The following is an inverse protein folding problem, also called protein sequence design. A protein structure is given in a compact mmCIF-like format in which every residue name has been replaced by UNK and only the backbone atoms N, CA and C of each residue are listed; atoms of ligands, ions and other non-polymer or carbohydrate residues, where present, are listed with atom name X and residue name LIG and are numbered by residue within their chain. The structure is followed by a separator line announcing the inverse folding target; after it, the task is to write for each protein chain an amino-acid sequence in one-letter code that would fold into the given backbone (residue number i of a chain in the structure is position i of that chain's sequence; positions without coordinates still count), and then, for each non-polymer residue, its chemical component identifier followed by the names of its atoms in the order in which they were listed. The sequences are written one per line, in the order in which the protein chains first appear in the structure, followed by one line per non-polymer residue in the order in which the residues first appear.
data_IF_717905852053
#
_entry.id   IF_717905852053
#
_cell.length_a   1.000
_cell.length_b   1.000
_cell.length_c   1.000
_cell.angle_alpha   90.00
_cell.angle_beta   90.00
_cell.angle_gamma   90.00
#
_symmetry.space_group_name_H-M   'P 1'
#
loop_
_entity.id
_entity.type
_entity.pdbx_description
1 polymer ?
#
# COMPACT_ATOMS: atom_id res chain seq x y z
N UNK A 1 21.65 10.10 -7.76
CA UNK A 1 20.01 9.46 -8.30
C UNK A 1 19.52 8.55 -8.17
N UNK A 2 20.81 7.80 -7.12
CA UNK A 2 20.59 6.06 -6.72
C UNK A 2 19.73 6.07 -5.73
N UNK A 3 19.16 6.75 -4.94
CA UNK A 3 18.43 6.73 -3.28
C UNK A 3 16.84 6.16 -3.81
N UNK A 4 16.41 6.78 -5.18
CA UNK A 4 15.00 6.40 -5.02
C UNK A 4 14.97 5.06 -5.60
N UNK A 5 15.98 4.64 -6.81
CA UNK A 5 15.79 3.35 -7.16
C UNK A 5 16.30 2.31 -6.01
N UNK A 6 17.20 2.54 -4.94
CA UNK A 6 17.50 1.66 -3.63
C UNK A 6 15.60 1.64 -2.53
N UNK A 7 14.88 2.67 -2.99
CA UNK A 7 13.89 2.87 -1.74
C UNK A 7 13.36 1.98 -2.39
N UNK A 8 12.95 1.70 -3.72
CA UNK A 8 12.06 0.95 -4.48
C UNK A 8 12.39 -0.47 -4.16
N UNK A 9 13.64 -0.87 -4.27
CA UNK A 9 13.93 -2.08 -3.88
C UNK A 9 13.55 -2.52 -2.91
N UNK A 10 14.52 -1.81 -1.57
CA UNK A 10 13.67 -1.62 -0.34
C UNK A 10 11.92 -2.31 0.03
N UNK A 11 11.27 -1.75 -0.93
CA UNK A 11 9.86 -1.50 -0.91
C UNK A 11 9.24 -2.93 -0.83
N UNK A 12 9.83 -3.64 -2.30
CA UNK A 12 9.44 -4.81 -2.66
C UNK A 12 10.35 -5.79 -1.63
N UNK A 13 10.84 -5.24 -0.69
CA UNK A 13 11.63 -6.36 0.14
C UNK A 13 10.43 -6.43 1.85
N UNK A 14 10.63 -5.04 2.20
CA UNK A 14 9.83 -4.82 3.29
C UNK A 14 8.15 -4.91 3.52
N UNK A 15 8.10 -4.83 1.61
CA UNK A 15 6.04 -4.82 1.64
C UNK A 15 5.95 -5.19 0.32
N UNK A 16 6.27 -6.78 0.35
CA UNK A 16 6.06 -7.97 -0.59
C UNK A 16 4.48 -7.78 -0.63
N UNK A 17 4.06 -7.41 -1.93
CA UNK A 17 3.32 -8.08 -2.11
C UNK A 17 2.08 -9.79 -2.38
N UNK A 18 0.93 -10.07 -1.85
CA UNK A 18 0.69 -11.60 -1.51
C UNK A 18 -0.78 -11.66 -1.84
N UNK A 19 -0.50 -12.13 -3.57
CA UNK A 19 -1.78 -12.26 -4.40
C UNK A 19 -2.90 -13.61 -4.05
N UNK A 20 -2.37 -14.30 -3.09
CA UNK A 20 -2.78 -15.57 -2.98
C UNK A 20 -3.74 -15.85 -2.70
N UNK A 21 -4.16 -14.81 -1.31
CA UNK A 21 -5.82 -14.93 -1.02
C UNK A 21 -6.69 -13.17 -1.34
N UNK A 22 -7.59 -13.52 -1.02
CA UNK A 22 -8.52 -11.74 -1.45
C UNK A 22 -7.91 -11.27 -0.29
N UNK A 23 -7.98 -11.57 1.38
CA UNK A 23 -7.23 -10.48 2.01
C UNK A 23 -5.85 -10.63 2.45
N UNK A 24 -5.13 -11.45 1.87
CA UNK A 24 -3.65 -10.99 1.61
C UNK A 24 -3.23 -10.03 0.23
N UNK A 25 -4.39 -10.11 -0.53
CA UNK A 25 -4.37 -9.38 -1.68
C UNK A 25 -4.58 -7.73 -1.22
N UNK A 26 -5.74 -7.46 -0.75
CA UNK A 26 -6.15 -6.42 -0.36
C UNK A 26 -5.18 -5.79 0.86
N UNK A 27 -4.41 -6.49 1.68
CA UNK A 27 -4.28 -5.98 2.92
C UNK A 27 -2.45 -5.83 2.75
N UNK A 28 -1.93 -6.50 1.62
CA UNK A 28 -0.33 -6.29 1.31
C UNK A 28 -0.32 -4.74 -0.20
N UNK A 29 -1.44 -4.59 -0.65
CA UNK A 29 -1.47 -3.36 -1.58
C UNK A 29 -1.63 -2.56 -0.77
N UNK A 30 -2.60 -2.39 -0.14
CA UNK A 30 -2.84 -1.23 0.91
C UNK A 30 -1.65 -1.03 1.82
N UNK A 31 -1.10 -1.94 2.46
CA UNK A 31 0.29 -1.68 2.93
C UNK A 31 1.18 -1.07 2.46
N UNK A 32 1.80 -1.68 0.92
CA UNK A 32 2.53 -1.09 0.10
C UNK A 32 2.44 0.58 -0.26
N UNK A 33 0.83 0.83 -0.31
CA UNK A 33 0.58 2.00 -0.82
C UNK A 33 0.68 3.20 0.48
N UNK A 34 0.60 2.60 1.36
CA UNK A 34 0.77 3.21 2.61
C UNK A 34 1.86 3.48 2.68
N UNK A 35 3.01 2.25 2.80
CA UNK A 35 4.61 3.18 2.83
C UNK A 35 5.19 4.06 1.60
N UNK A 36 4.47 4.12 0.15
CA UNK A 36 4.92 4.45 -0.82
C UNK A 36 4.48 5.92 -0.39
N UNK A 37 3.56 6.38 0.47
CA UNK A 37 3.19 7.65 0.94
C UNK A 37 4.30 8.65 1.53
N UNK A 38 4.24 7.53 2.56
CA UNK A 38 4.78 7.40 3.99
C UNK A 38 6.10 8.29 3.34
N UNK A 39 6.74 6.94 2.27
CA UNK A 39 8.14 7.87 2.10
C UNK A 39 8.52 8.91 0.80
N UNK A 40 7.08 9.49 0.83
CA UNK A 40 6.73 10.61 -0.26
C UNK A 40 7.14 10.17 -1.89
N UNK A 41 7.19 8.82 -2.10
CA UNK A 41 7.05 8.24 -3.69
C UNK A 41 6.56 8.56 -4.28
N UNK A 42 6.96 9.43 -5.51
CA UNK A 42 6.12 10.07 -6.76
C UNK A 42 5.18 9.33 -7.00
N UNK A 43 4.04 9.14 -7.67
CA UNK A 43 2.58 8.30 -7.66
C UNK A 43 3.48 8.04 -9.07
N UNK A 44 3.77 8.47 -10.59
CA UNK A 44 4.27 7.32 -11.53
C UNK A 44 5.29 6.78 -11.27
N UNK A 45 6.14 6.30 -9.81
CA UNK A 45 6.88 5.32 -9.48
C UNK A 45 6.74 4.65 -8.32
N UNK A 46 4.98 4.88 -8.07
CA UNK A 46 4.23 3.79 -6.88
C UNK A 46 4.11 2.68 -7.86
N UNK A 47 3.17 1.54 -7.02
CA UNK A 47 2.51 0.05 -7.40
C UNK A 47 1.85 0.72 -8.76
N UNK A 48 1.85 -0.14 -9.66
CA UNK A 48 1.21 0.15 -10.95
C UNK A 48 0.19 -0.95 -10.94
N UNK A 49 -0.27 -2.26 -10.14
CA UNK A 49 -0.42 -3.21 -10.16
C UNK A 49 -1.69 -3.31 -9.69
N UNK A 50 -2.50 -2.43 -8.92
CA UNK A 50 -3.14 -1.90 -8.38
C UNK A 50 -4.56 -0.79 -9.02
N UNK A 51 -5.58 -1.47 -9.54
CA UNK A 51 -6.22 -0.56 -11.00
C UNK A 51 -7.44 -0.32 -10.39
N UNK A 52 -8.33 1.30 -10.48
CA UNK A 52 -9.41 1.55 -9.85
C UNK A 52 -10.21 0.63 -11.21
N UNK A 53 -11.11 0.13 -10.41
CA UNK A 53 -12.46 -0.46 -11.28
C UNK A 53 -13.09 0.68 -12.14
N UNK A 54 -13.35 1.57 -11.37
CA UNK A 54 -14.36 2.67 -11.78
C UNK A 54 -13.41 3.57 -12.81
N UNK A 55 -12.33 3.62 -12.96
CA UNK A 55 -11.57 4.53 -13.65
C UNK A 55 -10.53 3.76 -14.41
N UNK A 56 -10.57 2.71 -14.72
CA UNK A 56 -9.43 1.78 -14.93
C UNK A 56 -7.95 2.72 -15.13
N UNK A 57 -7.74 3.63 -13.77
CA UNK A 57 -6.17 3.49 -14.31
C UNK A 57 -5.76 3.03 -13.18
N UNK A 58 -4.28 2.74 -13.39
CA UNK A 58 -3.43 2.07 -12.49
C UNK A 58 -3.27 2.75 -11.55
N UNK A 59 -2.66 2.77 -10.48
CA UNK A 59 -2.39 3.60 -9.25
C UNK A 59 -1.00 4.59 -9.52
N UNK A 60 -0.12 3.86 -10.67
CA UNK A 60 0.64 4.90 -10.47
C UNK A 60 0.66 5.83 -11.68
N UNK A 61 -1.02 5.69 -12.42
CA UNK A 61 -1.23 6.88 -13.54
C UNK A 61 -1.80 7.84 -13.01
N UNK A 62 -2.64 7.78 -11.82
CA UNK A 62 -3.95 8.98 -11.42
C UNK A 62 -2.71 9.66 -11.08
N UNK A 63 -3.85 10.98 -10.45
CA UNK A 63 -3.53 12.24 -10.18
C UNK A 63 -3.56 12.23 -8.49
N UNK A 64 -3.13 13.03 -7.68
CA UNK A 64 -2.91 13.18 -6.21
C UNK A 64 -4.13 12.99 -5.68
N UNK A 65 -5.34 13.54 -6.35
CA UNK A 65 -6.46 13.63 -5.46
C UNK A 65 -7.29 12.09 -5.92
N UNK A 66 -6.98 11.63 -7.22
CA UNK A 66 -7.58 10.32 -7.40
C UNK A 66 -6.97 9.13 -6.48
N UNK A 67 -5.76 9.37 -6.46
CA UNK A 67 -4.85 8.38 -5.87
C UNK A 67 -5.38 8.16 -4.07
N UNK A 68 -5.16 9.30 -3.44
CA UNK A 68 -5.88 9.48 -2.39
C UNK A 68 -7.30 8.79 -2.24
N UNK A 69 -8.18 8.95 -2.69
CA UNK A 69 -9.36 8.83 -2.92
C UNK A 69 -9.65 7.10 -3.10
N UNK A 70 -8.64 6.80 -4.22
CA UNK A 70 -8.73 5.38 -4.60
C UNK A 70 -7.58 4.76 -3.00
N UNK A 71 -7.16 5.07 -2.76
CA UNK A 71 -6.15 4.58 -1.50
C UNK A 71 -6.91 4.43 -0.38
N UNK A 72 -7.90 5.70 0.02
CA UNK A 72 -9.09 5.50 0.69
C UNK A 72 -9.75 4.57 0.44
N UNK A 73 -10.36 3.97 -0.66
CA UNK A 73 -11.35 3.22 -0.80
C UNK A 73 -10.91 1.89 -0.59
N UNK A 74 -9.47 1.34 -0.60
CA UNK A 74 -8.87 0.15 -0.54
C UNK A 74 -8.80 -0.02 1.07
N UNK A 75 -8.57 1.33 1.95
CA UNK A 75 -8.54 1.17 3.35
C UNK A 75 -10.07 1.19 3.98
N UNK A 76 -11.00 1.61 3.46
CA UNK A 76 -12.09 1.29 3.76
C UNK A 76 -12.77 -0.05 3.84
N UNK A 77 -12.51 -0.69 2.49
CA UNK A 77 -12.87 -1.75 1.68
C UNK A 77 -12.22 -2.73 2.93
N UNK A 78 -10.87 -2.82 3.50
CA UNK A 78 -9.69 -3.33 4.52
C UNK A 78 -10.77 -3.57 5.65
N UNK A 79 -10.96 -2.38 6.11
CA UNK A 79 -11.90 -1.87 7.60
C UNK A 79 -12.82 -3.19 7.69
N UNK A 80 -13.95 -2.64 6.73
CA UNK A 80 -14.95 -3.07 6.26
C UNK A 80 -15.16 -4.90 6.04
N UNK A 81 -13.74 -5.30 5.52
CA UNK A 81 -13.63 -7.24 5.80
C UNK A 81 -13.03 -7.57 6.38
N UNK A 82 -12.01 -7.07 6.83
CA UNK A 82 -10.83 -7.61 7.65
C UNK A 82 -10.51 -6.77 8.83
N UNK A 83 -11.38 -6.13 9.60
CA UNK A 83 -10.79 -5.54 10.63
C UNK A 83 -9.84 -5.74 11.53
N UNK A 84 -9.40 -6.60 11.47
CA UNK A 84 -7.97 -6.90 12.70
C UNK A 84 -6.87 -6.51 11.24
N UNK A 85 -6.87 -7.06 10.14
CA UNK A 85 -5.96 -6.58 9.22
C UNK A 85 -5.64 -5.05 8.92
N UNK A 86 -6.90 -4.31 8.57
CA UNK A 86 -6.99 -2.95 8.71
C UNK A 86 -6.21 -2.13 10.27
N UNK A 87 -6.92 -3.30 11.46
CA UNK A 87 -6.21 -2.35 12.63
C UNK A 87 -4.38 -2.79 12.92
N UNK A 88 -4.33 -3.89 12.34
CA UNK A 88 -2.73 -3.74 12.28
C UNK A 88 -1.68 -3.20 11.55
N UNK A 89 -2.33 -2.38 10.75
CA UNK A 89 -1.61 -1.70 9.50
C UNK A 89 -1.49 -0.24 10.03
N UNK A 90 -2.92 0.35 10.72
CA UNK A 90 -3.59 1.70 10.91
C UNK A 90 -3.14 2.07 12.68
N UNK A 91 -3.15 0.64 13.75
CA UNK A 91 -3.21 0.89 14.72
C UNK A 91 -1.73 0.57 15.10
N UNK A 92 -1.13 -0.13 14.33
CA UNK A 92 -0.04 -1.17 15.19
C UNK A 92 1.54 -0.31 15.25
N UNK A 93 1.26 0.55 15.78
CA UNK A 93 2.77 1.35 15.73
C UNK A 93 3.56 1.16 17.75
N UNK A 94 2.49 0.22 17.57
CA UNK A 94 2.94 -0.20 19.64
C UNK A 94 3.33 -2.07 19.67
N UNK A 95 4.37 -2.41 18.72
CA UNK A 95 5.05 -3.98 19.04
C UNK A 95 5.69 -4.71 17.59
N UNK A 96 7.29 -4.10 18.11
CA UNK A 96 7.94 -5.11 17.57
C UNK A 96 9.49 -4.35 18.33
N UNK A 97 9.57 -3.82 19.01
CA UNK A 97 11.01 -3.32 19.74
C UNK A 97 11.41 -4.24 21.14
N UNK A 98 11.11 -5.78 20.90
CA UNK A 98 11.27 -6.99 21.42
C UNK A 98 11.40 -7.74 21.32
N UNK A 99 12.32 -8.82 21.71
CA UNK A 99 12.09 -10.40 21.68
C UNK A 99 12.97 -10.53 19.93
N UNK A 100 14.16 -11.07 19.75
CA UNK A 100 15.46 -11.25 21.29
C UNK A 100 16.74 -11.11 21.27
#
# INVERSE_FOLDING_TARGET
MDDINELIRSLDQKYPIVPHTNAGRLSSTVRRMKAEKELGIPINRRIGFAVSADSGESANEMDESGWESFFKGLCDELKQRYPELHASLFNGENTNAQQT
#
